data_IF_106274381991
#
_entry.id   IF_106274381991
#
_cell.length_a   1.000
_cell.length_b   1.000
_cell.length_c   1.000
_cell.angle_alpha   90.00
_cell.angle_beta   90.00
_cell.angle_gamma   90.00
#
_symmetry.space_group_name_H-M   'P 1'
#
loop_
_entity.id
_entity.type
_entity.pdbx_description
1 polymer ?
#
# COMPACT_ATOMS: atom_id res chain seq x y z
N UNK A 1 -17.01 -36.48 4.07
CA UNK A 1 -15.52 -37.11 3.78
C UNK A 1 -14.74 -36.20 2.46
N UNK A 2 -14.00 -34.59 3.25
CA UNK A 2 -12.98 -33.96 2.21
C UNK A 2 -11.91 -34.70 2.02
N UNK A 3 -11.71 -35.16 0.97
CA UNK A 3 -10.34 -35.97 0.04
C UNK A 3 -9.18 -35.07 0.47
N UNK A 4 -8.18 -35.72 1.32
CA UNK A 4 -6.93 -35.04 1.90
C UNK A 4 -6.18 -34.12 0.54
N UNK A 5 -6.19 -34.39 -0.39
CA UNK A 5 -6.10 -33.07 -1.59
C UNK A 5 -6.84 -32.35 -1.35
N UNK A 6 -7.80 -31.81 -1.24
CA UNK A 6 -8.42 -30.56 -0.93
C UNK A 6 -7.60 -29.98 0.36
N UNK A 7 -7.48 -30.70 1.23
CA UNK A 7 -6.67 -30.29 2.55
C UNK A 7 -5.26 -29.47 2.08
N UNK A 8 -4.71 -30.18 1.25
CA UNK A 8 -3.45 -29.36 0.98
C UNK A 8 -3.59 -27.72 0.09
N UNK A 9 -4.38 -28.05 -0.48
CA UNK A 9 -5.15 -26.88 -1.87
C UNK A 9 -5.67 -25.71 -0.60
N UNK A 10 -5.94 -25.39 0.64
CA UNK A 10 -6.59 -24.76 1.25
C UNK A 10 -5.16 -24.35 2.23
N UNK A 11 -4.04 -24.50 2.11
CA UNK A 11 -2.68 -24.52 2.53
C UNK A 11 -2.07 -23.86 2.07
N UNK A 12 -2.08 -23.89 0.45
CA UNK A 12 -1.25 -22.89 -0.20
C UNK A 12 -1.81 -21.29 -0.77
N UNK A 13 -2.79 -21.35 -0.37
CA UNK A 13 -3.40 -19.95 -0.70
C UNK A 13 -3.44 -18.69 1.00
N UNK A 14 -2.24 -18.47 1.34
CA UNK A 14 -2.11 -17.21 2.80
C UNK A 14 -1.26 -16.65 1.57
N UNK A 15 -2.36 -15.43 1.27
CA UNK A 15 -1.85 -14.39 0.37
C UNK A 15 -2.02 -13.12 0.76
N UNK A 16 -1.59 -11.73 0.42
CA UNK A 16 -1.53 -11.12 1.12
C UNK A 16 -1.99 -9.45 0.71
N UNK A 17 -2.01 -8.61 1.53
CA UNK A 17 -2.35 -7.32 1.08
C UNK A 17 -1.03 -7.00 0.98
N UNK A 18 -1.03 -5.37 0.23
CA UNK A 18 0.30 -4.70 -0.06
C UNK A 18 0.32 -3.91 0.90
N UNK A 19 1.44 -3.57 1.25
CA UNK A 19 2.42 -2.94 2.32
C UNK A 19 2.85 -1.66 1.60
N UNK A 20 1.67 -1.04 0.80
CA UNK A 20 1.30 0.50 0.97
C UNK A 20 0.84 0.88 1.87
N UNK A 21 1.68 2.13 2.69
CA UNK A 21 1.26 2.31 3.82
C UNK A 21 0.80 3.62 3.35
N UNK A 22 -0.05 3.80 2.06
CA UNK A 22 -0.27 4.72 1.40
C UNK A 22 -2.02 4.65 0.76
N UNK A 23 -2.57 3.69 0.43
CA UNK A 23 -3.52 3.40 -0.17
C UNK A 23 -4.64 2.27 0.84
N UNK A 24 -5.39 3.21 1.23
CA UNK A 24 -6.68 2.58 2.04
C UNK A 24 -7.83 2.10 1.27
N UNK A 25 -7.59 1.38 1.38
CA UNK A 25 -9.08 0.32 1.15
C UNK A 25 -9.91 0.89 1.13
N UNK A 26 -10.76 1.57 0.44
CA UNK A 26 -12.05 2.12 -0.21
C UNK A 26 -13.11 1.55 -0.12
N UNK A 27 -13.06 0.10 0.84
CA UNK A 27 -14.39 -0.68 0.86
C UNK A 27 -15.25 -0.09 1.33
N UNK A 28 -16.16 -0.93 2.13
CA UNK A 28 -17.43 -0.58 2.63
C UNK A 28 -16.89 0.57 3.52
N UNK A 29 -18.68 1.37 3.32
CA UNK A 29 -18.55 2.42 4.67
C UNK A 29 -19.18 1.54 5.87
N UNK A 30 -18.57 1.76 7.06
CA UNK A 30 -19.01 1.35 8.42
C UNK A 30 -20.44 2.51 8.53
N UNK A 31 -21.07 1.80 9.47
CA UNK A 31 -22.39 2.51 10.20
C UNK A 31 -22.00 3.79 10.82
N UNK A 32 -22.68 4.63 10.64
CA UNK A 32 -22.35 5.63 11.34
C UNK A 32 -21.93 5.96 12.65
N UNK A 33 -21.43 6.92 13.08
CA UNK A 33 -20.64 6.86 14.77
C UNK A 33 -20.34 5.27 15.05
N UNK A 34 -19.08 5.27 14.40
CA UNK A 34 -18.69 3.72 14.16
C UNK A 34 -17.08 4.51 14.34
N UNK A 35 -16.11 4.18 15.36
CA UNK A 35 -14.66 4.43 15.65
C UNK A 35 -14.24 3.03 15.24
N UNK A 36 -13.22 2.84 14.24
CA UNK A 36 -12.35 1.93 14.09
C UNK A 36 -10.91 1.76 14.72
N UNK A 37 -9.99 1.32 15.09
CA UNK A 37 -9.06 1.31 15.46
C UNK A 37 -8.22 -0.11 14.81
N UNK A 38 -6.72 0.25 14.47
CA UNK A 38 -6.30 -1.08 13.96
C UNK A 38 -4.78 -0.75 14.13
N UNK A 39 -4.33 -1.80 14.10
CA UNK A 39 -2.41 -2.09 13.97
C UNK A 39 -2.18 -2.89 12.94
N UNK A 40 -1.54 -2.68 12.06
CA UNK A 40 -0.83 -3.47 11.31
C UNK A 40 0.46 -4.10 11.35
N UNK A 41 0.91 -4.99 10.90
CA UNK A 41 2.31 -5.09 10.53
C UNK A 41 2.52 -5.75 9.46
N UNK A 42 3.97 -5.47 8.93
CA UNK A 42 4.06 -5.73 7.34
C UNK A 42 5.85 -5.81 7.23
N UNK A 43 6.14 -7.41 6.64
CA UNK A 43 7.71 -7.59 6.40
C UNK A 43 7.11 -7.76 5.04
N UNK A 44 8.22 -6.62 4.37
CA UNK A 44 8.47 -6.71 2.64
C UNK A 44 9.94 -6.92 2.75
N UNK A 45 10.25 -7.86 1.78
CA UNK A 45 11.61 -8.14 1.79
C UNK A 45 11.96 -8.72 -0.02
N UNK A 46 13.35 -8.16 -0.49
CA UNK A 46 13.58 -8.26 -2.30
C UNK A 46 15.08 -8.55 -2.01
N UNK A 47 15.33 -9.23 -3.17
CA UNK A 47 16.92 -9.38 -3.47
C UNK A 47 17.38 -9.67 -5.07
N UNK A 48 16.06 -9.02 -5.41
CA UNK A 48 15.78 -8.79 -7.33
C UNK A 48 15.14 -7.63 -7.48
N UNK A 49 16.02 -7.07 -8.56
CA UNK A 49 15.00 -5.65 -8.98
C UNK A 49 14.99 -5.39 -10.38
N UNK A 50 14.10 -4.36 -10.49
CA UNK A 50 14.19 -3.75 -12.10
C UNK A 50 15.04 -2.74 -12.10
N UNK A 51 16.48 -2.72 -12.59
CA UNK A 51 17.14 -1.60 -13.63
C UNK A 51 16.17 -1.21 -14.91
N UNK A 52 15.66 -0.13 -14.27
CA UNK A 52 14.60 -0.21 -16.20
C UNK A 52 13.28 -0.76 -16.09
N UNK A 53 13.81 -2.04 -16.84
CA UNK A 53 12.85 -2.71 -17.27
C UNK A 53 13.32 -4.70 -17.42
N UNK A 54 14.68 -4.02 -17.32
CA UNK A 54 16.03 -5.40 -17.17
C UNK A 54 16.20 -5.85 -15.49
N UNK A 55 15.48 -7.17 -15.03
CA UNK A 55 15.60 -7.59 -14.16
C UNK A 55 16.93 -8.40 -13.69
N UNK A 56 17.34 -7.66 -12.27
CA UNK A 56 18.51 -8.14 -11.62
C UNK A 56 18.71 -8.89 -10.30
N UNK A 57 19.65 -9.05 -10.01
CA UNK A 57 20.19 -9.34 -8.50
C UNK A 57 20.74 -8.66 -7.88
N UNK A 58 20.37 -8.27 -6.86
CA UNK A 58 21.01 -7.15 -6.18
C UNK A 58 22.09 -7.45 -5.40
N UNK A 59 23.43 -7.38 -5.81
CA UNK A 59 24.56 -8.21 -5.49
C UNK A 59 25.23 -7.45 -4.52
N UNK A 60 24.58 -6.15 -4.29
CA UNK A 60 25.61 -4.80 -3.32
C UNK A 60 25.33 -4.96 -2.50
N UNK A 61 23.61 -4.92 -2.18
CA UNK A 61 23.42 -4.69 -0.95
C UNK A 61 22.19 -5.82 -0.25
N UNK A 62 22.58 -6.83 -1.14
CA UNK A 62 22.38 -8.29 -0.60
C UNK A 62 20.24 -8.07 -0.32
N UNK A 63 19.94 -8.66 0.07
CA UNK A 63 18.78 -8.78 0.55
C UNK A 63 17.88 -7.35 1.34
N UNK A 64 17.54 -6.84 0.58
CA UNK A 64 16.59 -5.41 1.68
C UNK A 64 15.77 -6.09 1.78
N UNK A 65 15.21 -5.46 3.27
CA UNK A 65 14.07 -5.79 4.04
C UNK A 65 13.79 -4.28 4.63
N UNK A 66 12.09 -4.09 4.42
CA UNK A 66 11.27 -3.10 5.18
C UNK A 66 10.41 -3.63 6.21
N UNK A 67 10.62 -3.29 6.88
CA UNK A 67 9.05 -3.81 8.51
C UNK A 67 8.28 -2.15 8.81
N UNK A 68 6.81 -2.93 9.17
CA UNK A 68 6.62 -1.47 9.28
C UNK A 68 5.21 -1.96 10.36
N UNK A 69 5.53 -1.25 11.57
CA UNK A 69 3.90 -1.29 12.18
C UNK A 69 3.09 0.24 12.06
N UNK A 70 1.95 0.32 11.40
CA UNK A 70 0.87 0.90 10.71
C UNK A 70 -0.09 0.83 12.01
N UNK A 71 -0.43 1.76 12.67
CA UNK A 71 -1.39 2.18 13.37
C UNK A 71 -2.46 3.25 12.38
N UNK A 72 -3.62 2.88 12.72
CA UNK A 72 -4.50 3.29 11.66
C UNK A 72 -5.96 3.48 12.50
N UNK A 73 -6.48 4.36 12.17
CA UNK A 73 -7.98 4.99 12.52
C UNK A 73 -9.16 5.29 11.66
N UNK A 74 -10.04 4.94 11.79
CA UNK A 74 -11.09 5.89 10.97
C UNK A 74 -12.55 5.74 11.92
N UNK A 75 -13.33 6.58 11.46
CA UNK A 75 -14.39 7.50 12.18
C UNK A 75 -15.48 7.58 11.06
N UNK A 76 -16.58 6.89 11.17
CA UNK A 76 -17.88 7.08 10.05
C UNK A 76 -18.30 7.93 10.73
N UNK A 77 -18.42 10.02 10.81
CA UNK A 77 -19.16 10.23 10.96
C UNK A 77 -20.98 10.30 10.54
N UNK A 78 -21.39 10.05 9.14
CA UNK A 78 -22.13 9.91 9.02
C UNK A 78 -22.11 8.59 7.87
N UNK A 79 -23.34 7.95 7.73
CA UNK A 79 -23.60 6.82 6.41
C UNK A 79 -22.81 7.49 4.92
N UNK A 80 -22.82 8.38 5.04
CA UNK A 80 -21.85 8.23 3.56
C UNK A 80 -20.61 9.21 4.13
N UNK A 81 -19.90 9.80 5.19
CA UNK A 81 -18.89 10.43 5.14
C UNK A 81 -18.03 9.35 6.52
N UNK A 82 -17.31 9.20 5.96
CA UNK A 82 -16.08 8.15 6.99
C UNK A 82 -14.59 9.45 7.01
N UNK A 83 -13.78 10.08 8.17
CA UNK A 83 -12.94 10.29 7.98
C UNK A 83 -11.46 9.19 8.22
N UNK A 84 -10.18 9.55 8.06
CA UNK A 84 -9.60 8.11 8.45
C UNK A 84 -8.20 8.68 8.47
N UNK A 85 -7.34 8.27 9.31
CA UNK A 85 -5.70 8.52 9.15
C UNK A 85 -4.87 6.99 9.64
N UNK A 86 -3.61 7.21 9.10
CA UNK A 86 -2.96 6.46 9.29
C UNK A 86 -1.06 6.90 9.42
N UNK A 87 -0.69 6.01 10.66
CA UNK A 87 0.81 6.44 11.10
C UNK A 87 1.70 5.58 11.11
N UNK A 88 2.54 5.21 9.98
CA UNK A 88 3.80 4.12 9.86
C UNK A 88 4.94 4.73 11.39
N UNK A 89 5.41 3.20 11.67
CA UNK A 89 6.70 3.40 12.03
C UNK A 89 7.53 2.66 11.26
N UNK A 90 8.34 2.57 10.29
CA UNK A 90 9.01 1.77 9.25
C UNK A 90 10.61 1.79 9.68
N UNK A 91 11.19 0.50 9.78
CA UNK A 91 12.64 0.10 10.07
C UNK A 91 12.72 -0.55 8.75
N UNK A 92 14.44 -0.12 7.79
CA UNK A 92 14.58 -0.82 7.38
C UNK A 92 15.82 -1.09 6.92
N UNK A 93 16.79 -2.76 6.24
CA UNK A 93 18.00 -3.41 6.64
C UNK A 93 17.84 -3.82 5.29
N UNK A 94 19.66 -3.99 4.90
CA UNK A 94 20.25 -4.25 4.08
C UNK A 94 21.01 -5.65 5.00
N UNK A 95 21.19 -7.42 4.07
CA UNK A 95 21.52 -7.85 4.25
C UNK A 95 23.27 -7.67 4.32
N UNK A 96 23.41 -7.11 3.14
CA UNK A 96 25.45 -6.69 2.79
C UNK A 96 25.38 -5.00 2.74
N UNK A 97 26.61 -4.62 2.56
CA UNK A 97 27.05 -3.54 1.84
C UNK A 97 27.22 -2.38 3.10
N UNK A 98 27.74 -1.77 3.02
CA UNK A 98 27.86 -0.79 4.20
C UNK A 98 26.45 0.52 4.68
N UNK A 99 25.51 0.29 3.78
CA UNK A 99 24.68 1.51 4.11
C UNK A 99 24.02 0.98 5.08
N UNK A 100 23.24 2.24 6.50
CA UNK A 100 22.93 1.87 7.63
C UNK A 100 21.67 1.65 7.43
N UNK A 101 21.56 0.61 8.56
CA UNK A 101 19.90 0.91 8.83
C UNK A 101 19.02 2.49 9.45
N UNK A 102 17.82 2.06 8.82
CA UNK A 102 17.11 3.04 9.56
C UNK A 102 15.52 3.30 9.80
N UNK A 103 15.24 3.85 10.80
CA UNK A 103 14.42 3.75 11.47
C UNK A 103 13.40 5.19 11.95
N UNK A 104 12.01 4.86 11.88
CA UNK A 104 11.52 6.04 12.77
C UNK A 104 9.78 6.66 12.26
N UNK A 105 9.13 6.97 12.51
CA UNK A 105 7.66 7.47 12.03
C UNK A 105 7.85 7.97 10.89
N UNK A 106 6.93 7.58 9.90
CA UNK A 106 7.42 7.99 8.24
C UNK A 106 5.92 9.11 8.24
N UNK A 107 5.19 9.47 6.88
CA UNK A 107 4.39 10.33 6.86
C UNK A 107 2.69 10.11 7.67
N UNK A 108 1.93 11.37 8.29
CA UNK A 108 0.91 10.88 8.30
C UNK A 108 0.02 11.09 7.57
N UNK A 109 -0.90 10.12 7.11
CA UNK A 109 -1.94 10.13 5.94
C UNK A 109 -2.97 10.57 6.96
N UNK A 110 -4.00 11.44 6.19
CA UNK A 110 -5.20 11.12 6.66
C UNK A 110 -6.15 11.87 5.44
N UNK A 111 -7.33 11.67 5.77
CA UNK A 111 -8.50 12.05 4.66
C UNK A 111 -9.88 11.61 5.20
N UNK A 112 -11.06 11.87 4.25
CA UNK A 112 -12.35 11.79 4.35
C UNK A 112 -11.82 10.86 2.94
N UNK A 113 -13.81 10.25 3.40
CA UNK A 113 -14.28 9.03 2.12
C UNK A 113 -15.54 9.39 2.40
N UNK A 114 -16.32 9.89 1.00
CA UNK A 114 -17.45 10.11 0.74
C UNK A 114 -18.21 9.01 -0.09
N UNK A 115 -19.08 8.52 0.44
CA UNK A 115 -20.02 7.82 -0.87
C UNK A 115 -21.36 8.35 -1.31
N UNK A 116 -21.14 8.44 -2.50
CA UNK A 116 -21.81 9.22 -3.57
C UNK A 116 -22.88 8.60 -3.87
N UNK A 117 -22.86 7.20 -3.93
CA UNK A 117 -23.73 6.36 -4.78
C UNK A 117 -23.79 5.01 -3.43
N UNK A 118 -25.67 4.12 -3.22
CA UNK A 118 -25.48 2.78 -3.03
C UNK A 118 -26.93 2.84 -3.65
N UNK A 119 -26.97 1.70 -3.67
CA UNK A 119 -28.01 0.85 -4.85
C UNK A 119 -28.07 -0.63 -4.74
N UNK A 120 -29.20 -1.03 -4.51
CA UNK A 120 -29.36 -2.60 -4.55
C UNK A 120 -30.51 -2.59 -6.04
N UNK A 121 -29.39 -3.19 -6.62
CA UNK A 121 -30.72 -3.33 -7.89
C UNK A 121 -30.89 -4.68 -8.11
N UNK A 122 -32.59 -4.95 -7.07
CA UNK A 122 -32.96 -6.71 -7.43
C UNK A 122 -32.13 -7.47 -6.48
N UNK A 123 -32.27 -8.68 -7.11
CA UNK A 123 -31.42 -9.51 -6.10
C UNK A 123 -29.85 -10.02 -6.55
N UNK A 124 -29.05 -9.63 -7.33
CA UNK A 124 -27.90 -8.92 -7.73
C UNK A 124 -26.99 -8.81 -6.76
N UNK A 125 -27.58 -8.29 -6.29
CA UNK A 125 -26.42 -7.28 -4.41
C UNK A 125 -26.89 -5.90 -4.20
N UNK A 126 -25.66 -5.17 -3.51
CA UNK A 126 -25.55 -4.23 -3.64
C UNK A 126 -24.31 -3.64 -4.35
N UNK A 127 -24.39 -2.07 -4.84
CA UNK A 127 -23.51 -1.70 -5.81
C UNK A 127 -23.45 -0.27 -5.05
N UNK A 128 -21.90 -0.11 -4.92
CA UNK A 128 -21.56 1.42 -4.29
C UNK A 128 -20.84 2.02 -5.11
N UNK A 129 -20.68 3.87 -5.18
CA UNK A 129 -19.41 4.41 -5.52
C UNK A 129 -19.22 5.38 -4.72
N UNK A 130 -17.64 5.71 -4.49
CA UNK A 130 -17.21 6.72 -3.21
C UNK A 130 -16.06 7.18 -4.14
N UNK A 131 -15.65 8.43 -3.54
CA UNK A 131 -14.80 9.56 -3.81
C UNK A 131 -14.14 9.62 -2.38
N UNK A 132 -12.79 9.71 -2.37
CA UNK A 132 -11.44 9.92 -1.21
C UNK A 132 -10.51 11.10 -1.38
N UNK A 133 -10.46 12.21 -0.65
CA UNK A 133 -9.41 12.80 -0.68
C UNK A 133 -8.32 12.65 0.57
N UNK A 134 -7.24 12.40 0.32
CA UNK A 134 -6.15 11.80 1.04
C UNK A 134 -5.30 13.06 1.11
N UNK A 135 -4.63 13.09 2.09
CA UNK A 135 -2.91 14.05 2.17
C UNK A 135 -2.12 12.94 3.33
N UNK A 136 -0.89 13.46 2.76
CA UNK A 136 0.35 12.67 3.52
C UNK A 136 1.39 13.54 3.64
N UNK A 137 1.79 13.69 5.02
CA UNK A 137 2.70 14.93 5.63
C UNK A 137 3.80 13.68 6.39
N UNK A 138 5.12 14.37 6.14
CA UNK A 138 6.17 13.64 6.77
C UNK A 138 5.93 14.03 8.66
N UNK A 139 5.98 13.28 9.06
CA UNK A 139 5.83 13.33 10.63
C UNK A 139 7.09 13.69 11.74
N UNK A 140 8.03 13.52 11.05
CA UNK A 140 9.90 13.43 11.54
C UNK A 140 10.35 14.19 10.51
N UNK A 141 11.79 14.50 10.59
CA UNK A 141 13.24 14.70 10.07
C UNK A 141 13.69 13.69 9.38
N UNK A 142 13.04 12.83 8.28
CA UNK A 142 14.10 11.95 7.83
C UNK A 142 14.41 12.09 6.50
N UNK A 143 15.81 11.72 6.04
CA UNK A 143 16.48 11.96 4.89
C UNK A 143 16.11 11.03 3.97
N UNK A 144 15.72 11.46 2.41
CA UNK A 144 15.53 10.35 1.87
C UNK A 144 16.85 10.36 0.54
N UNK A 145 18.11 10.60 0.91
CA UNK A 145 18.74 10.49 0.23
C UNK A 145 19.27 9.09 0.09
N UNK A 146 18.81 8.58 1.25
CA UNK A 146 19.34 6.63 1.48
C UNK A 146 18.66 5.81 0.52
N UNK A 147 17.84 6.35 -0.05
CA UNK A 147 17.10 5.76 -1.25
C UNK A 147 17.82 4.27 -1.59
N UNK A 148 17.04 3.00 -1.61
CA UNK A 148 15.77 2.38 -1.14
C UNK A 148 16.06 1.99 0.37
N UNK A 149 16.80 2.78 1.09
CA UNK A 149 16.94 2.32 2.84
C UNK A 149 16.53 3.33 3.39
N UNK A 150 15.82 4.55 2.95
CA UNK A 150 15.52 5.75 3.51
C UNK A 150 14.02 5.41 3.85
N UNK A 151 13.43 5.03 5.26
CA UNK A 151 11.54 4.99 5.51
C UNK A 151 10.82 5.74 5.04
N UNK A 152 11.07 6.56 3.65
CA UNK A 152 10.04 7.53 2.96
C UNK A 152 10.98 8.14 1.48
N UNK A 153 10.10 9.26 1.32
CA UNK A 153 10.76 10.23 0.36
C UNK A 153 10.85 11.58 0.63
N UNK A 154 10.33 11.50 2.31
CA UNK A 154 9.83 12.90 3.13
C UNK A 154 9.37 13.97 2.31
N UNK A 155 8.65 13.71 1.21
CA UNK A 155 7.45 14.81 0.61
C UNK A 155 6.17 14.37 0.75
N UNK A 156 5.68 15.84 0.97
CA UNK A 156 4.15 15.96 0.99
C UNK A 156 3.23 15.56 -0.20
N UNK A 157 2.36 14.82 0.05
CA UNK A 157 1.33 14.19 -1.37
C UNK A 157 -0.24 14.64 -0.69
N UNK A 158 -0.56 14.84 -1.75
CA UNK A 158 -2.30 14.74 -1.73
C UNK A 158 -2.70 13.53 -3.02
N UNK A 159 -3.76 12.74 -2.16
CA UNK A 159 -4.71 12.08 -3.60
C UNK A 159 -6.08 11.98 -3.57
N UNK A 160 -6.35 12.40 -5.01
CA UNK A 160 -7.73 12.10 -5.40
C UNK A 160 -8.27 10.22 -5.36
N UNK A 161 -8.79 10.03 -5.13
CA UNK A 161 -9.55 8.81 -5.65
C UNK A 161 -11.01 8.30 -6.04
N UNK A 162 -11.52 7.22 -7.21
CA UNK A 162 -12.55 7.33 -7.08
C UNK A 162 -12.45 5.22 -6.95
N UNK A 163 -13.87 5.21 -6.23
CA UNK A 163 -14.37 3.74 -6.04
C UNK A 163 -15.53 3.28 -6.20
N UNK A 164 -14.87 1.91 -7.21
CA UNK A 164 -16.69 1.34 -6.94
C UNK A 164 -16.88 -0.35 -6.10
N UNK A 165 -17.21 -0.39 -5.44
CA UNK A 165 -17.49 -1.48 -4.97
C UNK A 165 -19.24 -2.38 -5.20
N UNK A 166 -18.79 -3.57 -5.45
CA UNK A 166 -20.18 -4.44 -5.53
C UNK A 166 -20.13 -5.41 -4.46
N UNK A 167 -20.81 -5.70 -4.02
CA UNK A 167 -21.03 -7.31 -2.92
C UNK A 167 -22.69 -7.65 -3.54
N UNK A 168 -22.37 -9.14 -3.60
CA UNK A 168 -23.45 -10.37 -3.90
C UNK A 168 -24.13 -10.36 -3.08
N UNK A 169 -25.12 -10.94 -3.44
CA UNK A 169 -26.70 -11.71 -2.14
C UNK A 169 -25.91 -13.03 -1.79
N UNK A 170 -25.39 -13.48 -2.56
CA UNK A 170 -24.12 -14.74 -2.09
C UNK A 170 -23.53 -14.42 -1.26
N UNK A 171 -22.07 -15.03 -1.76
CA UNK A 171 -20.66 -14.52 -1.41
C UNK A 171 -19.85 -14.00 -1.89
N UNK A 172 -19.51 -13.32 -2.70
CA UNK A 172 -19.03 -12.85 -3.51
C UNK A 172 -19.00 -11.14 -3.73
N UNK A 173 -17.63 -10.43 -3.24
CA UNK A 173 -17.49 -9.02 -3.51
C UNK A 173 -16.57 -8.85 -4.93
N UNK A 174 -16.45 -7.54 -5.14
CA UNK A 174 -15.79 -6.90 -5.81
C UNK A 174 -15.38 -5.40 -5.71
N UNK A 175 -14.12 -4.85 -5.52
CA UNK A 175 -14.04 -3.20 -5.21
C UNK A 175 -13.08 -2.93 -6.87
N UNK A 176 -13.05 -2.41 -7.43
CA UNK A 176 -12.20 -1.44 -8.33
C UNK A 176 -11.98 0.10 -7.77
N UNK A 177 -11.01 0.42 -7.90
CA UNK A 177 -10.66 2.07 -7.59
C UNK A 177 -9.44 2.24 -8.57
N UNK A 178 -9.54 3.37 -8.26
CA UNK A 178 -8.08 4.59 -9.23
C UNK A 178 -8.37 5.82 -8.73
N UNK A 179 -6.65 6.04 -8.46
CA UNK A 179 -6.41 7.33 -7.92
C UNK A 179 -5.22 8.17 -8.33
N UNK A 180 -5.25 9.37 -8.20
CA UNK A 180 -3.80 10.49 -8.80
C UNK A 180 -3.58 10.80 -7.86
N UNK A 181 -2.26 10.74 -7.67
CA UNK A 181 -1.42 11.51 -6.47
C UNK A 181 -0.41 12.72 -6.72
N UNK A 182 -0.62 13.77 -6.20
CA UNK A 182 0.40 14.41 -6.11
C UNK A 182 1.16 14.50 -5.41
N UNK A 183 2.50 14.75 -5.80
CA UNK A 183 3.58 14.58 -5.07
C UNK A 183 4.82 16.37 -4.46
N UNK A 184 5.00 16.97 -3.71
CA UNK A 184 5.41 17.85 -3.84
C UNK A 184 7.06 17.35 -4.28
N UNK A 185 7.73 18.67 -3.98
CA UNK A 185 8.96 18.41 -4.60
C UNK A 185 9.40 18.08 -3.34
N UNK A 186 10.89 17.34 -3.22
CA UNK A 186 11.68 17.03 -1.63
C UNK A 186 13.25 17.50 -1.49
N UNK A 187 13.49 17.88 -0.78
CA UNK A 187 14.98 18.57 -0.46
C UNK A 187 15.88 17.25 0.15
N UNK A 188 16.73 16.72 -0.33
CA UNK A 188 17.98 16.01 -0.34
C UNK A 188 19.60 16.91 1.21
N UNK A 189 19.70 16.55 1.61
CA UNK A 189 20.61 16.70 2.86
C UNK A 189 22.14 16.95 2.26
N UNK A 190 22.02 17.47 0.87
CA UNK A 190 23.49 17.63 0.09
C UNK A 190 22.48 18.81 -1.29
N UNK A 191 23.80 19.18 -1.80
CA UNK A 191 23.55 20.57 -2.18
C UNK A 191 24.09 20.39 -4.24
N UNK A 192 23.98 19.43 -4.15
CA UNK A 192 23.80 18.75 -5.62
C UNK A 192 23.04 17.04 -5.39
N UNK A 193 22.84 16.47 -6.85
CA UNK A 193 22.55 15.40 -6.85
C UNK A 193 22.84 14.84 -8.63
N UNK A 194 23.51 13.59 -8.82
CA UNK A 194 23.07 13.33 -10.22
C UNK A 194 21.69 12.14 -11.06
N UNK A 195 21.37 11.81 -11.01
CA UNK A 195 20.38 11.16 -11.87
C UNK A 195 20.28 10.78 -13.30
N UNK A 196 19.28 10.16 -14.08
CA UNK A 196 19.11 10.28 -15.22
C UNK A 196 20.68 10.50 -16.18
N UNK A 197 21.28 10.66 -15.67
CA UNK A 197 23.18 10.86 -16.28
C UNK A 197 23.04 12.17 -16.63
N UNK A 198 22.50 13.13 -15.59
CA UNK A 198 22.48 14.52 -15.30
C UNK A 198 23.33 14.64 -14.09
N UNK A 199 23.71 15.99 -13.46
CA UNK A 199 24.55 16.27 -12.37
C UNK A 199 23.34 17.88 -12.47
N UNK A 200 22.62 17.95 -11.38
CA UNK A 200 21.88 19.04 -11.23
C UNK A 200 22.61 19.58 -9.87
N UNK A 201 22.55 20.91 -9.74
CA UNK A 201 23.67 21.71 -8.79
C UNK A 201 22.22 22.56 -8.21
N UNK A 202 21.50 21.97 -7.59
CA UNK A 202 20.25 22.38 -6.17
C UNK A 202 20.32 20.68 -5.57
N UNK A 203 19.61 20.82 -4.29
CA UNK A 203 18.93 19.76 -3.53
C UNK A 203 18.06 19.51 -3.40
N UNK A 204 16.92 20.21 -4.50
CA UNK A 204 15.82 19.94 -4.45
C UNK A 204 15.63 19.29 -5.65
N UNK A 205 14.56 18.36 -5.45
CA UNK A 205 14.04 17.26 -6.40
C UNK A 205 12.61 17.44 -6.92
N UNK A 206 12.61 17.31 -8.11
CA UNK A 206 11.47 17.26 -8.66
C UNK A 206 10.82 15.82 -8.78
N UNK A 207 9.73 15.28 -8.14
CA UNK A 207 8.76 14.31 -7.59
C UNK A 207 8.25 14.33 -8.67
N UNK A 208 7.86 12.98 -9.76
CA UNK A 208 6.72 12.68 -10.29
C UNK A 208 5.49 12.62 -9.79
N UNK A 209 4.32 12.87 -10.07
CA UNK A 209 3.12 12.41 -9.81
C UNK A 209 2.72 10.86 -10.00
N UNK A 210 1.88 10.36 -9.15
CA UNK A 210 1.66 8.49 -9.54
C UNK A 210 0.02 8.52 -9.62
N UNK A 211 -0.12 7.33 -10.50
CA UNK A 211 -1.72 6.99 -10.62
C UNK A 211 -1.62 5.31 -10.36
N UNK A 212 -2.61 5.15 -9.21
CA UNK A 212 -2.50 3.36 -8.89
C UNK A 212 -4.03 3.43 -9.62
N UNK A 213 -3.68 1.85 -9.81
CA UNK A 213 -5.35 1.26 -9.74
C UNK A 213 -5.46 -0.10 -9.31
N UNK A 214 -6.82 -0.49 -8.47
CA UNK A 214 -6.95 -1.08 -7.85
C UNK A 214 -7.90 -1.81 -7.92
N UNK A 215 -7.55 -3.00 -8.26
CA UNK A 215 -9.05 -4.59 -8.26
C UNK A 215 -8.70 -5.42 -6.81
N UNK A 216 -9.90 -5.40 -6.37
CA UNK A 216 -9.94 -6.01 -5.10
C UNK A 216 -11.21 -6.79 -5.06
N UNK A 217 -11.16 -8.45 -5.36
CA UNK A 217 -12.24 -9.62 -5.41
C UNK A 217 -11.85 -10.65 -4.45
N UNK A 218 -13.12 -11.24 -3.98
CA UNK A 218 -12.80 -12.08 -3.19
C UNK A 218 -14.40 -13.03 -2.64
N UNK A 219 -14.32 -14.36 -2.15
CA UNK A 219 -15.57 -14.36 -0.78
C UNK A 219 -15.43 -13.80 0.17
N UNK A 220 -17.24 -14.07 1.22
CA UNK A 220 -17.02 -13.22 2.11
C UNK A 220 -18.17 -14.60 3.28
N UNK A 221 -17.67 -15.41 3.98
CA UNK A 221 -18.30 -17.09 3.65
C UNK A 221 -18.33 -16.41 5.78
N UNK A 222 -19.61 -15.61 5.83
CA UNK A 222 -19.89 -15.55 7.60
C UNK A 222 -19.07 -14.77 8.00
N UNK A 223 -17.91 -15.02 8.97
CA UNK A 223 -16.86 -14.34 9.41
C UNK A 223 -15.81 -14.44 8.84
N UNK A 224 -15.93 -15.21 8.10
CA UNK A 224 -14.50 -15.24 6.85
C UNK A 224 -14.25 -14.60 5.63
N UNK A 225 -13.27 -13.66 5.30
CA UNK A 225 -13.18 -12.77 4.30
C UNK A 225 -12.19 -13.39 3.60
N UNK A 226 -12.32 -13.58 2.32
CA UNK A 226 -11.07 -14.11 1.85
C UNK A 226 -10.37 -13.11 0.44
N UNK A 227 -10.27 -11.92 0.28
CA UNK A 227 -9.72 -11.37 -0.76
C UNK A 227 -8.35 -11.69 -1.34
N UNK A 228 -8.70 -11.31 -2.79
CA UNK A 228 -7.25 -11.42 -3.68
C UNK A 228 -7.23 -9.87 -4.06
N UNK A 229 -6.64 -9.23 -4.48
CA UNK A 229 -6.22 -8.08 -4.91
C UNK A 229 -5.02 -8.13 -6.12
N UNK A 230 -4.99 -6.92 -7.15
CA UNK A 230 -4.35 -6.72 -7.89
C UNK A 230 -4.42 -5.14 -8.14
N UNK A 231 -2.77 -4.26 -7.95
CA UNK A 231 -2.62 -3.49 -7.47
C UNK A 231 -1.57 -2.79 -8.76
N UNK A 232 -1.85 -1.89 -9.98
CA UNK A 232 -1.45 -1.27 -10.69
C UNK A 232 -0.50 -0.28 -10.25
N UNK A 233 0.76 0.71 -10.04
CA UNK A 233 1.03 1.80 -9.79
C UNK A 233 1.33 2.11 -11.33
N UNK A 234 1.98 3.52 -11.06
CA UNK A 234 2.19 4.36 -12.59
C UNK A 234 2.73 5.20 -12.24
N UNK A 235 4.14 5.83 -12.38
CA UNK A 235 4.80 6.87 -12.23
C UNK A 235 4.78 8.15 -13.46
N UNK A 236 4.11 9.07 -13.19
CA UNK A 236 4.06 9.88 -14.45
C UNK A 236 5.03 11.30 -14.64
N UNK A 237 6.10 10.59 -14.86
CA UNK A 237 7.48 11.02 -15.50
C UNK A 237 8.60 9.97 -14.33
N UNK A 238 10.22 10.52 -13.99
CA UNK A 238 10.82 10.56 -13.78
C UNK A 238 11.83 9.60 -14.34
N UNK A 239 13.05 9.66 -14.41
CA UNK A 239 14.03 8.68 -14.93
C UNK A 239 14.33 7.09 -15.08
N UNK A 240 14.86 6.30 -15.59
CA UNK A 240 15.56 5.35 -15.32
C UNK A 240 16.63 5.28 -14.32
N UNK A 241 16.68 3.70 -13.78
CA UNK A 241 17.88 3.63 -12.99
C UNK A 241 18.91 3.01 -14.53
N UNK A 242 20.44 3.59 -14.51
CA UNK A 242 20.96 3.17 -15.60
C UNK A 242 21.75 2.30 -14.77
N UNK A 243 22.57 1.52 -16.16
CA UNK A 243 24.08 0.49 -15.10
C UNK A 243 24.72 1.33 -14.81
N UNK A 244 25.36 1.22 -13.42
CA UNK A 244 25.84 1.41 -12.11
C UNK A 244 25.46 2.65 -11.74
N UNK A 245 23.95 3.18 -11.64
CA UNK A 245 23.43 4.23 -11.05
C UNK A 245 22.80 3.77 -9.61
N UNK A 246 22.80 4.19 -8.76
CA UNK A 246 21.85 3.92 -7.85
C UNK A 246 20.90 4.53 -7.74
N UNK A 247 19.37 3.73 -7.06
CA UNK A 247 18.11 4.20 -7.20
C UNK A 247 18.34 5.40 -6.45
N UNK A 248 17.09 6.27 -7.13
CA UNK A 248 16.82 7.77 -6.75
C UNK A 248 15.47 7.75 -6.53
N UNK A 249 14.94 8.90 -5.65
CA UNK A 249 13.87 8.93 -4.82
C UNK A 249 12.96 9.37 -6.15
N UNK A 250 13.33 10.39 -7.79
CA UNK A 250 12.32 10.66 -8.06
C UNK A 250 12.52 9.65 -9.76
N UNK A 251 12.82 8.33 -9.83
CA UNK A 251 13.09 7.50 -10.60
C UNK A 251 11.38 7.40 -10.80
N UNK A 252 11.55 6.98 -12.56
CA UNK A 252 9.73 6.25 -12.65
C UNK A 252 9.46 4.68 -11.86
N UNK A 253 9.01 5.00 -11.24
CA UNK A 253 8.59 3.68 -10.30
C UNK A 253 7.28 2.92 -10.65
N UNK A 254 7.29 1.73 -11.61
CA UNK A 254 6.18 1.28 -11.73
C UNK A 254 6.14 -0.10 -10.97
N UNK A 255 4.69 -0.62 -11.29
CA UNK A 255 4.87 -2.00 -10.85
C UNK A 255 3.25 -2.58 -11.17
N UNK A 256 2.98 -3.67 -11.27
CA UNK A 256 1.89 -4.72 -11.20
C UNK A 256 2.19 -5.77 -9.40
N UNK A 257 1.38 -5.62 -8.69
CA UNK A 257 1.20 -6.28 -7.70
C UNK A 257 0.29 -7.22 -7.19
N UNK A 258 0.35 -8.92 -7.19
CA UNK A 258 -0.92 -9.58 -6.73
C UNK A 258 -0.55 -9.86 -5.50
N UNK A 259 -2.18 -9.90 -4.35
CA UNK A 259 -1.70 -10.26 -3.52
C UNK A 259 -3.31 -11.15 -2.90
N UNK A 260 -3.31 -11.50 -1.57
CA UNK A 260 -4.77 -11.59 -1.00
C UNK A 260 -4.67 -12.20 0.13
N UNK A 261 -5.47 -12.58 0.59
CA UNK A 261 -5.19 -12.76 2.58
C UNK A 261 -6.50 -13.20 3.32
N UNK A 262 -6.61 -13.58 4.38
CA UNK A 262 -7.59 -13.82 5.13
C UNK A 262 -7.71 -12.89 6.01
N UNK A 263 -8.78 -12.57 6.46
CA UNK A 263 -9.68 -11.80 7.42
C UNK A 263 -10.90 -12.51 8.37
N UNK A 264 -10.90 -12.82 9.66
CA UNK A 264 -11.73 -13.34 10.16
C UNK A 264 -12.21 -11.74 11.57
N UNK A 265 -13.11 -11.93 11.53
CA UNK A 265 -14.83 -11.40 12.55
C UNK A 265 -14.76 -12.12 13.57
N UNK A 266 -13.87 -11.84 14.97
CA UNK A 266 -13.85 -12.38 16.02
C UNK A 266 -14.80 -11.80 16.80
N UNK A 267 -15.81 -12.47 17.39
CA UNK A 267 -16.64 -12.03 18.57
C UNK A 267 -16.37 -10.27 18.97
N UNK A 268 -16.98 -9.14 19.56
CA UNK A 268 -16.95 -8.28 20.10
C UNK A 268 -16.01 -7.24 19.14
N UNK A 269 -16.59 -7.39 17.76
CA UNK A 269 -15.94 -6.54 16.71
C UNK A 269 -14.41 -6.62 16.31
N UNK A 270 -13.67 -7.60 17.19
CA UNK A 270 -12.79 -7.94 16.60
C UNK A 270 -12.15 -8.66 15.39
N UNK A 271 -11.43 -7.80 15.06
CA UNK A 271 -10.68 -8.61 13.55
C UNK A 271 -9.21 -8.65 13.70
N UNK A 272 -9.15 -9.93 12.85
CA UNK A 272 -7.89 -10.07 12.60
C UNK A 272 -7.30 -10.37 11.13
N UNK A 273 -6.21 -9.99 10.26
CA UNK A 273 -6.18 -10.17 9.29
C UNK A 273 -4.60 -11.23 9.19
N UNK A 274 -4.21 -11.99 8.51
CA UNK A 274 -2.96 -12.00 7.44
C UNK A 274 -2.96 -11.93 5.81
N UNK A 275 -2.12 -11.77 5.44
CA UNK A 275 -2.06 -11.66 4.13
C UNK A 275 -0.48 -11.68 3.49
N UNK A 276 -0.13 -11.99 2.04
CA UNK A 276 1.03 -11.49 1.19
C UNK A 276 0.88 -11.36 0.09
N UNK A 277 1.39 -10.67 -0.34
CA UNK A 277 1.81 -10.06 -1.62
C UNK A 277 3.08 -10.07 -2.64
N UNK A 278 3.02 -10.30 -4.19
CA UNK A 278 4.37 -9.95 -4.85
C UNK A 278 4.18 -9.16 -5.75
N UNK A 279 5.13 -8.32 -6.21
CA UNK A 279 5.51 -7.47 -7.56
C UNK A 279 6.25 -8.55 -8.52
N UNK A 280 4.82 -8.76 -9.55
CA UNK A 280 4.71 -9.56 -10.70
C UNK A 280 6.12 -9.09 -12.03
N UNK A 281 5.75 -8.22 -12.19
CA UNK A 281 6.29 -7.29 -12.81
C UNK A 281 6.68 -5.48 -12.45
N UNK A 282 7.86 -4.76 -13.00
CA UNK A 282 8.42 -3.91 -12.44
C UNK A 282 9.03 -2.94 -13.25
N UNK A 283 9.23 -2.15 -13.15
CA UNK A 283 10.16 -0.76 -13.80
C UNK A 283 11.03 0.06 -12.36
N UNK A 284 11.96 -0.05 -12.29
CA UNK A 284 13.17 0.69 -10.75
C UNK A 284 12.77 0.36 -9.64
N UNK A 285 12.14 -1.00 -9.70
CA UNK A 285 11.50 -1.31 -7.79
C UNK A 285 11.96 -2.68 -8.04
N UNK A 286 12.37 -3.06 -6.61
CA UNK A 286 12.63 -4.51 -5.73
C UNK A 286 11.15 -5.00 -6.57
N UNK A 287 11.81 -6.53 -6.77
CA UNK A 287 10.71 -7.19 -6.62
C UNK A 287 10.45 -8.18 -5.25
N UNK A 288 9.60 -7.31 -4.28
CA UNK A 288 9.36 -7.38 -3.09
C UNK A 288 8.24 -8.45 -3.01
N UNK A 289 8.68 -8.95 -2.06
CA UNK A 289 7.24 -10.55 -1.30
C UNK A 289 7.33 -9.44 0.12
N UNK A 290 5.91 -9.44 0.09
CA UNK A 290 5.67 -8.29 1.56
C UNK A 290 4.23 -10.04 2.23
N UNK A 291 4.86 -9.76 3.54
CA UNK A 291 3.67 -10.65 4.49
C UNK A 291 3.17 -9.73 5.49
N UNK A 292 1.90 -9.59 5.58
CA UNK A 292 0.83 -8.90 6.56
C UNK A 292 0.08 -9.46 7.95
N UNK A 293 0.57 -8.75 8.87
CA UNK A 293 -0.53 -9.35 10.26
C UNK A 293 -1.25 -7.99 10.53
N UNK A 294 -2.77 -8.19 11.05
CA UNK A 294 -3.46 -7.10 11.31
C UNK A 294 -4.41 -7.61 12.41
N UNK A 295 -4.47 -6.34 13.39
CA UNK A 295 -5.35 -6.26 14.43
C UNK A 295 -6.42 -4.92 13.74
N UNK A 296 -7.76 -5.38 14.44
CA UNK A 296 -8.55 -4.43 13.90
C UNK A 296 -9.99 -4.21 15.15
N UNK A 297 -10.36 -3.20 16.02
CA UNK A 297 -11.47 -3.38 16.87
C UNK A 297 -12.25 -2.04 16.24
N UNK A 298 -13.39 -2.18 15.85
CA UNK A 298 -14.78 -0.98 15.61
C UNK A 298 -15.60 -1.35 16.87
N UNK A 299 -15.37 -0.01 17.27
CA UNK A 299 -16.54 0.88 18.19
C UNK A 299 -17.63 1.98 17.86
N UNK A 300 -19.16 1.11 18.32
CA UNK A 300 -20.37 1.98 18.19
C UNK A 300 -20.06 2.88 19.27
N UNK A 301 -20.46 3.92 18.68
CA UNK A 301 -20.43 5.07 19.64
C UNK A 301 -22.13 5.97 19.49
#
# INVERSE_FOLDING_TARGET
>A
MLSRTLRWLILAMVSALPAAAQTFELGSMEPRRTLSVGVLYAHDSWDEYWEGTLKRSNGNIGTLTTQSVTMMTGYAVTDRLGLIAALPYVWTRASQGVLHEMSGFQDLAFGAKFRLLSSRPGRLGTFGASIAAVAALPTTDYTPDFYPLSIGTAGRRAAGHLALDFRSNTAWFANASASYMWCSNVRLNRSSYYTDGQMYLTNEVVMPNVVNYTLNTGVELGRLRIPVSLVQQRTLGGGDIRRQDAPFVSNRMDFVKLGGGLMYELPKNLSVSLGAARILTGRNVGQSTTFTSGLAYALHL
#
